data_IF_374477905495
#
_entry.id   IF_374477905495
#
_cell.length_a   1.000
_cell.length_b   1.000
_cell.length_c   1.000
_cell.angle_alpha   90.00
_cell.angle_beta   90.00
_cell.angle_gamma   90.00
#
_symmetry.space_group_name_H-M   'P 1'
#
loop_
_entity.id
_entity.type
_entity.pdbx_description
1 polymer ?
#
# COMPACT_ATOMS: atom_id res chain seq x y z
N UNK A 1 12.02 11.73 -22.79
CA UNK A 1 10.86 9.89 -22.52
C UNK A 1 10.29 10.39 -21.56
N UNK A 2 10.64 10.44 -20.13
CA UNK A 2 10.10 10.66 -18.71
C UNK A 2 9.18 11.59 -18.80
N UNK A 3 9.65 13.32 -18.84
CA UNK A 3 8.88 14.52 -19.18
C UNK A 3 7.67 14.59 -20.04
N UNK A 4 7.50 13.44 -21.04
CA UNK A 4 6.17 13.45 -21.88
C UNK A 4 4.98 12.42 -21.49
N UNK A 5 5.36 11.66 -19.97
CA UNK A 5 4.69 11.39 -19.08
C UNK A 5 3.77 12.29 -18.22
N UNK A 6 4.19 13.56 -18.13
CA UNK A 6 3.74 14.63 -17.51
C UNK A 6 2.24 15.31 -18.04
N UNK A 7 2.73 15.34 -19.42
CA UNK A 7 1.50 15.67 -19.90
C UNK A 7 0.68 14.71 -20.36
N UNK A 8 0.14 13.82 -19.51
CA UNK A 8 -1.16 12.83 -19.38
C UNK A 8 -2.08 12.90 -17.93
N UNK A 9 -3.04 12.50 -18.22
CA UNK A 9 -3.97 12.94 -17.27
C UNK A 9 -3.37 12.27 -16.11
N UNK A 10 -3.39 13.08 -14.56
CA UNK A 10 -2.58 12.28 -13.57
C UNK A 10 -3.56 10.71 -12.97
N UNK A 11 -4.69 10.95 -12.99
CA UNK A 11 -5.47 9.62 -12.82
C UNK A 11 -5.47 8.71 -13.87
N UNK A 12 -5.12 9.09 -14.87
CA UNK A 12 -4.78 8.22 -15.98
C UNK A 12 -3.20 7.73 -15.96
N UNK A 13 -2.53 8.21 -15.48
CA UNK A 13 -1.49 7.65 -14.66
C UNK A 13 -1.22 6.84 -13.88
N UNK A 14 -1.70 7.38 -12.79
CA UNK A 14 -2.20 6.20 -11.30
C UNK A 14 -2.65 4.97 -11.83
N UNK A 15 -3.81 5.32 -12.57
CA UNK A 15 -4.53 3.66 -13.15
C UNK A 15 -3.55 2.82 -13.86
N UNK A 16 -2.72 3.53 -14.96
CA UNK A 16 -2.05 2.47 -15.02
C UNK A 16 -1.10 2.21 -14.21
N UNK A 17 -0.32 2.56 -13.76
CA UNK A 17 0.82 2.75 -12.55
C UNK A 17 0.10 1.30 -10.90
N UNK A 18 -1.45 1.68 -11.26
CA UNK A 18 -1.57 0.71 -10.33
C UNK A 18 -2.38 -0.68 -10.71
N UNK A 19 -2.56 -1.00 -11.83
CA UNK A 19 -2.46 -1.35 -13.32
C UNK A 19 -1.39 -2.58 -13.37
N UNK A 20 -0.31 -1.89 -13.69
CA UNK A 20 1.07 -2.46 -13.09
C UNK A 20 1.51 -3.33 -12.26
N UNK A 21 1.28 -2.44 -10.90
CA UNK A 21 1.08 -3.12 -9.88
C UNK A 21 0.72 -4.57 -9.49
N UNK A 22 -0.92 -4.19 -9.90
CA UNK A 22 -1.79 -5.63 -10.08
C UNK A 22 -1.13 -6.75 -11.02
N UNK A 23 -0.58 -6.36 -12.22
CA UNK A 23 -0.24 -7.29 -12.90
C UNK A 23 1.29 -8.16 -12.50
N UNK A 24 2.27 -7.19 -11.70
CA UNK A 24 3.56 -7.69 -10.87
C UNK A 24 2.66 -8.97 -9.94
N UNK A 25 1.70 -8.43 -8.96
CA UNK A 25 1.32 -9.24 -8.20
C UNK A 25 0.64 -10.47 -8.64
N UNK A 26 0.18 -10.36 -9.96
CA UNK A 26 -0.63 -11.62 -10.45
C UNK A 26 0.15 -12.16 -11.01
N UNK A 27 1.47 -12.01 -11.22
CA UNK A 27 2.35 -12.82 -12.41
C UNK A 27 3.26 -13.56 -10.90
N UNK A 28 3.45 -12.55 -9.99
CA UNK A 28 4.19 -13.09 -8.74
C UNK A 28 3.51 -14.32 -8.17
N UNK A 29 1.92 -14.19 -8.23
CA UNK A 29 0.94 -15.11 -7.49
C UNK A 29 1.10 -16.30 -8.87
N UNK A 30 0.98 -16.40 -10.05
CA UNK A 30 1.11 -17.13 -11.32
C UNK A 30 2.36 -18.55 -11.03
N UNK A 31 3.65 -17.97 -10.52
CA UNK A 31 4.33 -18.30 -9.76
C UNK A 31 4.47 -20.10 -9.35
N UNK A 32 3.03 -20.19 -8.43
CA UNK A 32 2.05 -21.38 -8.08
C UNK A 32 2.04 -22.64 -8.70
N UNK A 33 2.10 -22.03 -10.56
CA UNK A 33 1.44 -23.47 -11.26
C UNK A 33 2.99 -23.75 -11.74
N UNK A 34 3.82 -23.68 -11.10
CA UNK A 34 4.87 -23.97 -11.91
C UNK A 34 5.57 -24.64 -10.50
N UNK A 35 5.41 -23.99 -9.31
CA UNK A 35 6.46 -24.58 -7.46
C UNK A 35 4.94 -24.47 -6.84
N UNK A 36 4.82 -26.13 -6.47
CA UNK A 36 3.26 -25.72 -5.05
C UNK A 36 4.38 -26.31 -3.77
N UNK A 37 5.48 -26.21 -3.77
CA UNK A 37 6.34 -25.77 -2.41
C UNK A 37 7.24 -24.50 -2.44
N UNK A 38 7.57 -23.88 -1.36
CA UNK A 38 8.29 -22.58 -1.76
C UNK A 38 9.67 -23.08 0.02
N UNK A 39 10.49 -23.12 0.30
CA UNK A 39 11.11 -23.52 0.92
C UNK A 39 10.79 -22.52 1.98
N UNK A 40 10.60 -22.55 3.26
CA UNK A 40 10.13 -21.67 4.05
C UNK A 40 11.25 -20.55 4.16
N UNK A 41 12.75 -20.73 4.71
CA UNK A 41 13.47 -19.54 4.37
C UNK A 41 13.62 -18.60 3.45
N UNK A 42 13.47 -18.88 1.66
CA UNK A 42 13.29 -18.23 0.89
C UNK A 42 11.93 -17.27 1.36
N UNK A 43 10.89 -18.08 1.54
CA UNK A 43 9.56 -17.42 1.86
C UNK A 43 9.64 -16.12 3.07
N UNK A 44 10.58 -16.30 3.96
CA UNK A 44 10.89 -15.28 5.34
C UNK A 44 11.46 -14.34 4.72
N UNK A 45 12.53 -14.60 3.98
CA UNK A 45 13.57 -14.08 2.84
C UNK A 45 13.27 -12.61 2.24
N UNK A 46 11.75 -13.41 1.03
CA UNK A 46 10.84 -12.71 0.57
C UNK A 46 9.79 -11.72 1.10
N UNK A 47 9.38 -12.04 2.20
CA UNK A 47 8.58 -10.97 3.74
C UNK A 47 9.49 -9.97 3.99
N UNK A 48 10.82 -10.60 4.39
CA UNK A 48 11.41 -9.57 5.11
C UNK A 48 11.82 -8.77 3.84
N UNK A 49 12.44 -8.87 2.66
CA UNK A 49 12.73 -8.18 1.71
C UNK A 49 11.22 -6.99 1.23
N UNK A 50 10.41 -7.71 1.88
CA UNK A 50 8.89 -6.70 1.22
C UNK A 50 8.69 -5.60 2.09
N UNK A 51 8.86 -6.01 3.32
CA UNK A 51 8.51 -5.38 4.76
C UNK A 51 9.98 -4.63 4.72
N UNK A 52 11.05 -4.13 4.21
CA UNK A 52 11.80 -3.55 4.24
C UNK A 52 11.63 -2.33 3.40
N UNK A 53 11.32 -2.71 1.73
CA UNK A 53 10.75 -1.88 0.87
C UNK A 53 9.77 -1.09 1.67
N UNK A 54 8.81 -1.78 2.00
CA UNK A 54 7.31 -0.90 2.32
C UNK A 54 7.79 0.31 3.44
N UNK A 55 8.97 -0.39 4.06
CA UNK A 55 9.20 0.94 5.68
C UNK A 55 10.13 1.96 4.69
N UNK A 56 11.01 1.97 3.69
CA UNK A 56 11.62 2.82 2.44
C UNK A 56 10.98 4.06 2.03
N UNK A 57 10.04 3.25 1.40
CA UNK A 57 9.18 3.72 0.66
C UNK A 57 8.01 4.61 1.51
N UNK A 58 7.63 4.37 3.21
CA UNK A 58 7.16 4.79 3.54
C UNK A 58 7.86 6.09 4.48
N UNK A 59 8.85 5.94 4.64
CA UNK A 59 9.93 7.32 4.86
C UNK A 59 9.86 8.31 4.24
N UNK A 60 10.88 7.50 2.72
CA UNK A 60 11.49 8.26 1.80
C UNK A 60 10.44 8.81 0.61
N UNK A 61 9.35 8.05 0.31
CA UNK A 61 8.94 8.24 -0.89
C UNK A 61 7.01 8.98 -0.42
N UNK A 62 7.00 8.93 0.89
CA UNK A 62 5.79 9.91 1.53
C UNK A 62 6.16 10.46 2.85
N UNK A 63 6.33 10.08 3.79
CA UNK A 63 6.62 11.04 5.24
C UNK A 63 7.18 12.55 4.73
N UNK A 64 8.74 11.91 3.90
CA UNK A 64 9.95 13.10 4.05
C UNK A 64 9.13 13.93 3.19
N UNK A 65 8.63 13.75 1.16
CA UNK A 65 8.00 14.50 1.05
C UNK A 65 6.42 15.14 1.45
N UNK A 66 6.15 14.15 2.24
CA UNK A 66 5.01 15.34 2.88
C UNK A 66 5.25 16.24 3.80
N UNK A 67 5.96 16.21 4.43
CA UNK A 67 6.97 17.17 5.96
C UNK A 67 7.79 18.41 4.83
N UNK A 68 8.13 18.31 3.41
CA UNK A 68 8.40 18.80 2.13
C UNK A 68 7.37 20.21 1.89
N UNK A 69 6.51 19.41 1.92
CA UNK A 69 5.10 19.90 1.49
C UNK A 69 4.33 21.06 1.98
N UNK A 70 4.55 20.57 3.54
CA UNK A 70 4.05 21.15 4.66
C UNK A 70 4.43 22.34 4.79
N UNK A 71 6.41 22.48 4.59
CA UNK A 71 7.29 23.88 5.07
C UNK A 71 6.63 24.75 3.71
N UNK A 72 6.58 24.39 2.77
CA UNK A 72 5.91 25.33 1.49
C UNK A 72 4.95 26.46 1.80
N UNK A 73 3.90 25.58 2.69
CA UNK A 73 2.65 26.41 3.08
C UNK A 73 2.71 27.12 4.48
N UNK A 74 4.49 27.05 5.10
CA UNK A 74 3.86 28.02 6.19
C UNK A 74 3.80 27.93 7.63
N UNK A 75 3.41 26.47 7.56
CA UNK A 75 2.55 26.01 8.59
C UNK A 75 4.17 25.26 9.35
N UNK A 76 3.78 24.95 11.00
CA UNK A 76 5.00 24.19 11.37
C UNK A 76 5.30 22.54 10.44
N UNK A 77 6.01 22.20 10.01
CA UNK A 77 5.67 21.13 9.28
C UNK A 77 5.32 19.76 8.79
N UNK A 78 6.05 19.68 10.72
CA UNK A 78 5.49 18.28 10.62
C UNK A 78 4.66 18.23 11.76
N UNK A 79 3.69 19.18 11.60
CA UNK A 79 2.55 18.85 12.38
C UNK A 79 0.92 18.04 11.60
N UNK A 80 0.88 18.67 10.18
CA UNK A 80 0.66 17.99 9.15
C UNK A 80 0.45 16.71 8.94
N UNK A 81 1.97 16.12 8.81
CA UNK A 81 2.37 15.44 8.30
C UNK A 81 1.91 13.79 9.31
N UNK A 82 2.56 14.27 10.80
CA UNK A 82 2.29 13.70 12.09
C UNK A 82 0.80 13.21 12.22
N UNK A 83 -0.34 14.27 12.03
CA UNK A 83 -1.68 14.01 12.05
C UNK A 83 -2.30 13.26 11.04
N UNK A 84 -1.88 13.29 9.67
CA UNK A 84 -2.08 12.66 8.86
C UNK A 84 -1.83 11.21 9.24
N UNK A 85 -0.20 10.84 9.74
CA UNK A 85 -0.06 9.55 9.57
C UNK A 85 -0.73 8.87 10.51
N UNK A 86 -0.57 9.46 11.51
CA UNK A 86 -1.66 8.75 13.22
C UNK A 86 -3.00 8.58 12.63
N UNK A 87 -3.66 9.68 11.73
CA UNK A 87 -5.05 9.30 10.95
C UNK A 87 -5.19 8.11 10.49
N UNK A 88 -4.67 8.10 9.39
CA UNK A 88 -3.82 7.17 8.63
C UNK A 88 -3.85 5.67 9.01
N UNK A 89 -2.87 5.67 10.59
CA UNK A 89 -2.58 4.76 11.19
C UNK A 89 -4.48 4.12 12.45
N UNK A 90 -4.75 5.05 12.43
CA UNK A 90 -5.72 4.75 12.85
C UNK A 90 -7.19 4.37 12.16
N UNK A 91 -6.81 5.20 11.56
CA UNK A 91 -8.34 4.45 10.17
C UNK A 91 -7.78 2.81 9.88
N UNK A 92 -6.52 2.41 9.64
CA UNK A 92 -6.24 1.21 9.28
C UNK A 92 -6.32 0.42 10.51
N UNK A 93 -6.39 0.61 12.03
CA UNK A 93 -6.29 0.09 12.98
C UNK A 93 -7.95 -0.32 13.47
N UNK A 94 -8.96 0.64 12.52
CA UNK A 94 -10.18 0.50 12.99
C UNK A 94 -10.65 -0.71 11.97
N UNK A 95 -10.10 -0.42 10.84
CA UNK A 95 -10.72 -1.16 9.36
C UNK A 95 -9.96 -2.82 9.84
N UNK A 96 -9.01 -3.04 10.68
CA UNK A 96 -8.50 -4.25 10.93
C UNK A 96 -9.32 -5.33 11.69
N UNK A 97 -9.85 -4.33 12.85
CA UNK A 97 -10.66 -4.66 13.78
C UNK A 97 -11.60 -5.06 13.61
N UNK A 98 -12.21 -4.47 12.32
CA UNK A 98 -14.07 -4.89 12.04
C UNK A 98 -14.00 -5.79 11.16
N UNK A 99 -12.91 -5.47 10.04
CA UNK A 99 -12.95 -6.64 9.12
C UNK A 99 -12.74 -8.28 9.57
N UNK A 100 -13.63 -8.96 9.02
CA UNK A 100 -13.33 -10.54 9.25
C UNK A 100 -11.85 -11.15 8.65
N UNK A 101 -10.70 -11.41 9.32
CA UNK A 101 -9.83 -11.67 8.49
C UNK A 101 -8.54 -12.60 8.97
N UNK A 102 -8.31 -13.50 8.26
CA UNK A 102 -7.31 -14.43 8.78
C UNK A 102 -5.86 -14.20 8.56
N UNK A 103 -4.91 -14.29 9.14
CA UNK A 103 -3.67 -13.96 9.35
C UNK A 103 -2.69 -15.61 8.52
N UNK A 104 -2.07 -15.43 7.60
CA UNK A 104 -1.28 -17.18 7.44
C UNK A 104 -1.11 -17.52 8.10
N UNK A 105 -1.21 -18.50 8.40
CA UNK A 105 -0.43 -19.72 9.34
C UNK A 105 -1.15 -19.86 10.59
N UNK A 106 -2.50 -19.39 11.36
CA UNK A 106 -3.27 -19.22 12.13
C UNK A 106 -4.34 -19.84 11.81
N UNK A 107 -4.91 -20.86 12.90
CA UNK A 107 -6.22 -21.36 12.90
C UNK A 107 -7.29 -20.84 12.81
N UNK A 108 -8.41 -21.17 12.02
CA UNK A 108 -9.96 -20.52 12.08
C UNK A 108 -10.29 -19.83 13.22
N UNK A 109 -10.24 -20.30 14.25
CA UNK A 109 -10.79 -20.12 15.54
C UNK A 109 -9.90 -19.03 16.00
N UNK A 110 -8.87 -18.23 15.30
CA UNK A 110 -7.87 -17.34 15.63
C UNK A 110 -7.89 -16.25 14.55
N UNK A 111 -9.32 -16.28 14.15
CA UNK A 111 -9.55 -15.21 13.02
C UNK A 111 -9.94 -13.70 13.80
N UNK A 112 -9.56 -12.72 13.48
CA UNK A 112 -9.36 -11.88 13.77
C UNK A 112 -10.64 -10.78 13.31
N UNK A 113 -11.18 -9.78 13.67
CA UNK A 113 -12.37 -9.06 13.22
C UNK A 113 -13.91 -9.41 13.66
N UNK A 114 -15.01 -9.06 13.08
CA UNK A 114 -16.33 -9.85 13.45
C UNK A 114 -16.30 -11.46 12.87
N UNK A 115 -16.82 -12.09 14.22
CA UNK A 115 -16.93 -13.51 13.82
C UNK A 115 -18.02 -14.23 12.59
N UNK A 116 -17.50 -14.51 11.67
CA UNK A 116 -18.69 -15.28 10.81
C UNK A 116 -18.09 -16.75 10.26
N UNK A 117 -18.94 -17.17 9.64
CA UNK A 117 -19.07 -18.83 9.08
C UNK A 117 -18.20 -18.90 7.91
N UNK A 118 -17.69 -17.82 7.54
CA UNK A 118 -16.78 -17.53 6.12
C UNK A 118 -15.91 -18.68 6.16
N UNK A 119 -15.39 -19.03 5.03
CA UNK A 119 -14.19 -20.12 4.06
C UNK A 119 -12.52 -19.36 4.88
N UNK A 120 -12.17 -20.44 4.80
CA UNK A 120 -10.53 -19.96 5.28
C UNK A 120 -10.38 -18.83 4.23
N UNK A 121 -10.29 -19.15 2.90
CA UNK A 121 -10.01 -18.65 1.81
C UNK A 121 -10.51 -17.47 1.09
N UNK A 122 -11.88 -17.17 1.66
CA UNK A 122 -12.64 -15.86 1.62
C UNK A 122 -11.57 -15.05 2.44
N UNK A 123 -11.38 -15.25 3.87
CA UNK A 123 -10.66 -14.42 4.71
C UNK A 123 -9.59 -14.07 4.67
N UNK A 124 -9.13 -15.15 3.89
CA UNK A 124 -7.65 -14.76 3.53
C UNK A 124 -7.01 -13.88 2.28
N UNK A 125 -8.63 -14.02 1.38
CA UNK A 125 -8.36 -13.23 0.73
C UNK A 125 -9.07 -11.58 0.63
N UNK A 126 -9.76 -11.31 1.77
CA UNK A 126 -9.75 -10.39 2.65
C UNK A 126 -8.99 -9.97 3.34
N UNK A 127 -8.07 -10.63 3.66
CA UNK A 127 -6.98 -9.76 5.05
C UNK A 127 -5.77 -9.33 3.60
N UNK A 128 -5.78 -10.48 2.36
CA UNK A 128 -4.93 -9.31 1.44
C UNK A 128 -5.20 -8.76 0.81
N UNK A 129 -6.49 -7.97 0.74
CA UNK A 129 -7.15 -7.24 0.18
C UNK A 129 -6.56 -6.11 0.92
N UNK A 130 -7.09 -5.79 2.38
CA UNK A 130 -6.73 -4.91 3.26
C UNK A 130 -5.43 -4.06 3.27
N UNK A 131 -4.24 -5.01 3.14
CA UNK A 131 -2.87 -4.64 2.66
C UNK A 131 -2.94 -4.06 1.79
N UNK A 132 -3.50 -4.57 0.74
CA UNK A 132 -3.18 -3.90 -0.86
C UNK A 132 -3.64 -2.30 -0.98
N UNK A 133 -5.05 -2.05 -0.03
CA UNK A 133 -5.33 -0.71 -0.03
C UNK A 133 -4.32 0.27 0.21
N UNK A 134 -3.64 0.56 1.66
CA UNK A 134 -2.90 1.02 1.53
C UNK A 134 -1.60 1.57 0.66
N UNK A 135 -0.91 0.49 0.00
CA UNK A 135 -0.11 0.26 -1.23
C UNK A 135 -1.12 1.12 -2.48
N UNK A 136 -2.12 0.85 -2.86
CA UNK A 136 -3.08 1.56 -4.34
C UNK A 136 -3.13 3.27 -3.87
N UNK A 137 -3.46 3.18 -2.81
CA UNK A 137 -3.46 4.24 -1.81
C UNK A 137 -2.37 5.63 -2.17
N UNK A 138 -1.25 4.71 -1.47
CA UNK A 138 -0.05 5.70 -2.02
C UNK A 138 0.73 6.21 -3.48
N UNK A 139 0.54 5.03 -4.10
CA UNK A 139 0.28 5.29 -5.68
C UNK A 139 -0.51 6.30 -6.17
N UNK A 140 -1.72 6.18 -5.77
CA UNK A 140 -2.55 7.48 -5.98
C UNK A 140 -1.80 8.86 -5.91
N UNK A 141 -1.79 8.91 -4.43
CA UNK A 141 -1.61 9.88 -3.85
C UNK A 141 -0.07 10.32 -4.31
N UNK A 142 0.73 9.27 -4.60
CA UNK A 142 2.09 10.02 -5.36
C UNK A 142 1.76 10.74 -6.29
N UNK A 143 0.78 10.48 -7.85
CA UNK A 143 0.60 11.16 -8.93
C UNK A 143 -0.50 11.70 -8.80
N UNK A 144 -1.23 12.50 -7.61
CA UNK A 144 -1.78 13.22 -7.14
C UNK A 144 -1.17 14.30 -7.26
N UNK A 145 -0.30 14.17 -6.22
CA UNK A 145 0.96 15.07 -5.93
C UNK A 145 1.34 15.56 -7.23
N UNK A 146 1.44 15.05 -7.93
CA UNK A 146 2.11 15.85 -9.70
C UNK A 146 1.08 16.97 -9.77
N UNK A 147 -0.25 16.89 -9.72
CA UNK A 147 -1.04 18.07 -9.95
C UNK A 147 -0.87 19.17 -9.49
N UNK A 148 -0.70 19.13 -8.56
CA UNK A 148 -0.41 20.48 -6.66
C UNK A 148 1.11 21.42 -7.01
N UNK A 149 1.69 20.30 -7.64
CA UNK A 149 3.03 20.71 -8.35
C UNK A 149 3.43 21.17 -9.57
N UNK A 150 2.51 20.75 -10.43
CA UNK A 150 2.26 21.46 -11.35
C UNK A 150 2.33 22.91 -11.89
N UNK A 151 1.23 23.55 -10.45
CA UNK A 151 1.43 25.50 -10.74
C UNK A 151 2.75 26.22 -10.57
N UNK A 152 3.77 25.60 -10.95
CA UNK A 152 4.94 26.17 -10.56
C UNK A 152 5.80 25.59 -11.58
N UNK A 153 6.01 26.02 -12.26
CA UNK A 153 6.59 25.83 -13.69
C UNK A 153 6.68 25.93 -15.02
N UNK A 154 5.43 26.12 -16.15
CA UNK A 154 5.01 26.77 -17.14
C UNK A 154 5.14 28.21 -16.94
#
# INVERSE_FOLDING_TARGET
MLKNLLTYNPVFLALVATLFTWAVTALGAAMVFFFSSINKKILNSMLGFAAGVMIAASFWSLLNPAIEMAQSTGNTPWIPAVSGFLCGAAFLLVIDRILPHLHMGLAIEKAEGVKTSWQRSVLLVLAITMHNIPEGLAVGISFGALTNSTDTGV
#
